data_IF_715074053678
#
_entry.id   IF_715074053678
#
_cell.length_a   1.000
_cell.length_b   1.000
_cell.length_c   1.000
_cell.angle_alpha   90.00
_cell.angle_beta   90.00
_cell.angle_gamma   90.00
#
_symmetry.space_group_name_H-M   'P 1'
#
loop_
_entity.id
_entity.type
_entity.pdbx_description
1 polymer ?
#
# COMPACT_ATOMS: atom_id res chain seq x y z
N UNK A 1 -7.39 36.80 -34.07
CA UNK A 1 -6.32 35.18 -33.97
C UNK A 1 -6.39 34.87 -32.90
N UNK A 2 -7.63 34.47 -32.28
CA UNK A 2 -7.33 33.46 -31.09
C UNK A 2 -8.14 32.09 -30.80
N UNK A 3 -8.77 31.76 -32.24
CA UNK A 3 -9.94 30.51 -31.91
C UNK A 3 -8.83 29.18 -32.12
N UNK A 4 -7.88 29.27 -32.88
CA UNK A 4 -6.63 28.39 -33.14
C UNK A 4 -5.78 27.49 -32.10
N UNK A 5 -5.70 28.54 -30.87
CA UNK A 5 -4.84 28.21 -29.75
C UNK A 5 -5.64 27.25 -28.97
N UNK A 6 -7.13 27.44 -28.70
CA UNK A 6 -7.70 26.79 -28.70
C UNK A 6 -8.22 24.73 -28.74
N UNK A 7 -7.98 24.46 -29.97
CA UNK A 7 -7.69 23.81 -30.77
C UNK A 7 -6.23 22.50 -30.57
N UNK A 8 -5.37 24.00 -30.82
CA UNK A 8 -4.05 22.89 -30.29
C UNK A 8 -3.90 22.18 -28.67
N UNK A 9 -4.46 23.17 -27.69
CA UNK A 9 -4.45 22.65 -26.35
C UNK A 9 -5.49 20.86 -25.88
N UNK A 10 -5.90 20.94 -27.15
CA UNK A 10 -6.66 19.61 -26.74
C UNK A 10 -6.01 18.40 -27.44
N UNK A 11 -4.95 18.31 -29.06
CA UNK A 11 -4.18 17.63 -29.29
C UNK A 11 -3.42 16.80 -28.89
N UNK A 12 -2.44 16.96 -27.54
CA UNK A 12 -1.96 16.67 -26.56
C UNK A 12 -2.72 15.81 -25.48
N UNK A 13 -3.73 15.26 -25.63
CA UNK A 13 -4.44 14.04 -25.03
C UNK A 13 -4.42 12.61 -25.68
N UNK A 14 -3.20 12.57 -26.26
CA UNK A 14 -3.11 10.87 -26.38
C UNK A 14 -2.38 10.45 -24.91
N UNK A 15 -3.69 10.52 -24.39
CA UNK A 15 -3.11 9.26 -23.53
C UNK A 15 -2.80 8.36 -23.64
N UNK A 16 -1.12 7.83 -23.65
CA UNK A 16 -0.72 6.86 -23.72
C UNK A 16 -1.45 5.70 -22.18
N UNK A 17 -2.25 5.01 -22.98
CA UNK A 17 -2.77 4.10 -21.90
C UNK A 17 -1.77 3.45 -20.91
N UNK A 18 -1.63 3.63 -19.45
CA UNK A 18 -0.46 2.79 -19.10
C UNK A 18 -0.59 1.26 -18.96
N UNK A 19 0.86 0.71 -19.40
CA UNK A 19 0.58 -0.28 -19.52
C UNK A 19 0.11 -1.61 -18.67
N UNK A 20 -0.04 -0.81 -17.36
CA UNK A 20 -1.08 -2.27 -16.68
C UNK A 20 -2.41 -1.73 -16.92
N UNK A 21 -2.70 -1.04 -17.77
CA UNK A 21 -4.18 -0.87 -17.57
C UNK A 21 -4.68 -1.71 -18.74
N UNK A 22 -3.40 -1.74 -19.72
CA UNK A 22 -3.99 -2.94 -21.52
C UNK A 22 -3.93 -4.48 -20.76
N UNK A 23 -5.05 -4.93 -20.61
CA UNK A 23 -5.48 -6.26 -20.89
C UNK A 23 -6.03 -6.79 -22.20
N UNK A 24 -5.59 -8.14 -22.46
CA UNK A 24 -5.87 -8.65 -23.77
C UNK A 24 -6.82 -9.25 -24.18
N UNK A 25 -7.11 -8.89 -25.62
CA UNK A 25 -8.84 -8.76 -25.89
C UNK A 25 -8.84 -10.45 -26.55
N UNK A 26 -7.96 -11.13 -26.71
CA UNK A 26 -8.37 -12.17 -27.12
C UNK A 26 -8.15 -14.06 -25.90
N UNK A 27 -8.74 -12.63 -24.58
CA UNK A 27 -8.82 -13.92 -23.66
C UNK A 27 -10.48 -13.84 -23.32
N UNK A 28 -10.95 -15.34 -22.93
CA UNK A 28 -11.95 -15.37 -22.33
C UNK A 28 -12.27 -15.37 -21.26
N UNK A 29 -13.15 -13.79 -20.91
CA UNK A 29 -13.50 -13.17 -19.58
C UNK A 29 -14.42 -13.69 -19.08
N UNK A 30 -14.09 -13.84 -17.74
CA UNK A 30 -15.59 -14.31 -16.42
C UNK A 30 -15.43 -13.38 -15.47
N UNK A 31 -16.31 -13.56 -14.98
CA UNK A 31 -17.14 -12.78 -13.50
C UNK A 31 -17.65 -13.59 -12.80
N UNK A 32 -17.22 -13.45 -10.98
CA UNK A 32 -18.64 -13.81 -9.84
C UNK A 32 -18.10 -13.00 -9.16
N UNK A 33 -19.20 -12.79 -7.77
CA UNK A 33 -19.77 -11.81 -7.17
C UNK A 33 -19.80 -12.25 -5.75
N UNK A 34 -19.10 -11.72 -4.89
CA UNK A 34 -19.58 -11.45 -3.43
C UNK A 34 -20.29 -10.70 -2.92
N UNK A 35 -20.55 -10.20 -1.56
CA UNK A 35 -21.21 -9.08 -0.99
C UNK A 35 -20.56 -7.76 -1.03
N UNK A 36 -19.41 -7.77 -1.16
CA UNK A 36 -17.96 -6.39 -0.81
C UNK A 36 -17.35 -6.62 -2.40
N UNK A 37 -17.19 -7.73 -3.05
CA UNK A 37 -16.44 -7.32 -4.60
C UNK A 37 -16.90 -8.69 -5.87
N UNK A 38 -16.17 -7.65 -6.99
CA UNK A 38 -16.55 -7.81 -7.94
C UNK A 38 -15.28 -8.80 -8.60
N UNK A 39 -15.29 -9.78 -9.01
CA UNK A 39 -13.90 -10.69 -9.55
C UNK A 39 -13.94 -10.83 -11.17
N UNK A 40 -12.74 -10.13 -11.99
CA UNK A 40 -12.44 -10.48 -13.11
C UNK A 40 -11.57 -11.39 -13.56
N UNK A 41 -11.87 -12.77 -13.90
CA UNK A 41 -10.32 -13.54 -14.47
C UNK A 41 -10.15 -14.40 -15.74
N UNK A 42 -9.80 -14.73 -16.01
CA UNK A 42 -9.59 -15.63 -17.19
C UNK A 42 -10.32 -17.01 -17.22
N UNK A 43 -10.71 -17.35 -18.26
CA UNK A 43 -11.10 -18.97 -18.47
C UNK A 43 -10.60 -19.84 -18.21
N UNK A 44 -10.83 -20.60 -16.99
CA UNK A 44 -10.31 -21.88 -16.55
C UNK A 44 -9.80 -22.04 -14.93
N UNK A 45 -9.48 -20.45 -14.70
CA UNK A 45 -9.14 -19.72 -13.16
C UNK A 45 -9.84 -19.57 -12.53
N UNK A 46 -11.37 -20.06 -12.40
CA UNK A 46 -11.87 -20.24 -11.46
C UNK A 46 -12.21 -20.63 -10.33
N UNK A 47 -11.58 -21.50 -9.85
CA UNK A 47 -11.04 -22.09 -8.73
C UNK A 47 -9.87 -20.78 -7.80
N UNK A 48 -8.92 -20.16 -8.41
CA UNK A 48 -8.06 -18.76 -7.95
C UNK A 48 -8.94 -17.69 -7.89
N UNK A 49 -9.55 -17.74 -8.73
CA UNK A 49 -10.76 -16.58 -8.71
C UNK A 49 -12.03 -16.59 -6.77
N UNK A 50 -12.54 -17.79 -6.86
CA UNK A 50 -13.13 -17.91 -5.73
C UNK A 50 -12.42 -18.09 -4.28
N UNK A 51 -10.96 -18.63 -4.78
CA UNK A 51 -9.99 -18.25 -3.48
C UNK A 51 -9.55 -17.01 -2.85
N UNK A 52 -9.82 -15.89 -4.53
CA UNK A 52 -9.19 -14.16 -3.82
C UNK A 52 -10.69 -13.73 -3.10
N UNK A 53 -11.86 -14.37 -3.62
CA UNK A 53 -12.68 -13.62 -3.16
C UNK A 53 -13.00 -13.91 -1.84
N UNK A 54 -12.79 -15.02 -1.19
CA UNK A 54 -12.90 -15.66 0.14
C UNK A 54 -11.87 -15.15 0.77
N UNK A 55 -10.92 -14.62 0.22
CA UNK A 55 -9.61 -13.99 0.59
C UNK A 55 -10.00 -11.92 1.21
N UNK A 56 -11.03 -11.50 -0.10
CA UNK A 56 -10.86 -10.37 -0.08
C UNK A 56 -12.34 -10.33 0.97
N UNK A 57 -13.12 -10.74 1.29
CA UNK A 57 -13.88 -10.93 2.36
C UNK A 57 -13.94 -10.83 3.49
N UNK A 58 -12.22 -12.24 3.95
CA UNK A 58 -11.70 -11.73 5.11
C UNK A 58 -11.00 -10.19 5.34
N UNK A 59 -10.52 -9.80 3.96
CA UNK A 59 -10.04 -8.70 4.28
C UNK A 59 -10.89 -7.48 4.74
N UNK A 60 -12.22 -7.39 4.11
CA UNK A 60 -13.15 -6.50 4.67
C UNK A 60 -13.80 -6.80 6.24
N UNK A 61 -13.74 -8.21 6.70
CA UNK A 61 -14.32 -7.87 7.73
C UNK A 61 -13.43 -7.64 8.90
N UNK A 62 -11.65 -7.65 8.66
CA UNK A 62 -11.09 -7.16 9.36
C UNK A 62 -10.75 -5.71 9.09
N UNK A 63 -10.28 -5.23 7.79
CA UNK A 63 -10.16 -3.61 7.84
C UNK A 63 -10.75 -2.45 8.06
N UNK A 64 -12.22 -2.70 7.68
CA UNK A 64 -13.59 -1.87 7.43
C UNK A 64 -13.83 -1.66 8.99
N UNK A 65 -13.42 -2.40 10.32
CA UNK A 65 -13.53 -1.82 11.47
C UNK A 65 -12.24 -0.55 11.75
N UNK A 66 -11.23 -0.35 10.94
CA UNK A 66 -10.48 0.48 10.30
C UNK A 66 -10.57 1.89 9.68
N UNK A 67 -11.38 1.52 8.63
CA UNK A 67 -11.63 1.99 7.06
C UNK A 67 -13.14 2.10 7.51
N UNK A 68 -13.68 2.94 8.33
CA UNK A 68 -15.33 2.92 8.01
C UNK A 68 -15.67 3.65 6.64
N UNK A 69 -15.01 4.28 6.32
CA UNK A 69 -15.17 5.45 4.62
C UNK A 69 -14.53 4.24 3.79
N UNK A 70 -15.25 3.46 2.95
CA UNK A 70 -14.60 2.46 1.88
C UNK A 70 -15.89 2.77 0.74
N UNK A 71 -15.68 2.17 -0.68
CA UNK A 71 -16.15 1.87 -1.15
C UNK A 71 -17.61 1.06 -1.25
N UNK A 72 -18.32 0.71 -1.92
CA UNK A 72 -20.01 -0.09 -1.24
C UNK A 72 -19.48 -1.08 -2.13
N UNK A 73 -18.15 -1.38 -3.64
CA UNK A 73 -18.15 -2.81 -3.54
C UNK A 73 -16.68 -2.68 -4.42
N UNK A 74 -15.56 -3.17 -4.59
CA UNK A 74 -14.77 -3.23 -5.03
C UNK A 74 -14.16 -4.30 -5.87
N UNK A 75 -14.07 -3.54 -7.23
CA UNK A 75 -13.72 -4.33 -8.52
C UNK A 75 -12.26 -5.13 -8.21
N UNK A 76 -11.71 -6.52 -8.57
CA UNK A 76 -10.39 -7.40 -8.50
C UNK A 76 -10.30 -7.83 -10.13
N UNK A 77 -9.19 -7.23 -10.34
CA UNK A 77 -8.55 -8.75 -11.62
C UNK A 77 -7.53 -9.43 -11.52
N UNK A 78 -7.81 -10.59 -11.86
CA UNK A 78 -6.69 -11.56 -12.04
C UNK A 78 -6.08 -11.30 -13.03
N UNK A 79 -4.78 -11.06 -13.15
CA UNK A 79 -3.62 -10.97 -14.49
C UNK A 79 -2.90 -11.95 -13.79
N UNK A 80 -2.38 -12.64 -15.10
CA UNK A 80 -1.49 -13.72 -15.03
C UNK A 80 -0.68 -13.64 -16.42
N UNK A 81 0.10 -12.65 -16.22
CA UNK A 81 0.89 -12.25 -17.20
C UNK A 81 2.46 -11.04 -17.62
N UNK A 82 2.37 -11.35 -16.33
CA UNK A 82 3.82 -10.33 -15.82
C UNK A 82 4.22 -11.35 -14.59
N UNK A 83 6.06 -11.27 -14.55
CA UNK A 83 6.30 -12.17 -13.05
C UNK A 83 6.70 -10.85 -12.14
N UNK A 84 5.05 -10.18 -11.32
CA UNK A 84 5.22 -9.44 -10.73
C UNK A 84 4.83 -9.60 -9.43
N UNK A 85 5.44 -10.35 -8.45
CA UNK A 85 5.18 -10.89 -7.06
C UNK A 85 3.62 -10.41 -6.19
N UNK A 86 2.72 -9.02 -6.23
CA UNK A 86 2.43 -8.12 -5.24
C UNK A 86 0.87 -7.63 -6.21
N UNK A 87 0.71 -6.81 -6.98
CA UNK A 87 -0.31 -6.17 -7.45
C UNK A 87 -0.36 -5.08 -8.05
N UNK A 88 -1.80 -4.58 -7.84
CA UNK A 88 -1.88 -3.11 -7.60
C UNK A 88 -2.85 -2.47 -7.31
N UNK A 89 -3.54 -1.45 -6.66
CA UNK A 89 -4.34 -0.65 -6.39
C UNK A 89 -4.84 0.38 -7.01
N UNK A 90 -6.24 0.77 -7.66
CA UNK A 90 -6.51 2.04 -8.34
C UNK A 90 -8.00 2.32 -7.81
N UNK A 91 -7.85 3.74 -7.50
CA UNK A 91 -9.50 4.28 -7.38
C UNK A 91 -10.05 4.96 -8.53
N UNK A 92 -9.24 4.54 -9.45
CA UNK A 92 -9.67 5.34 -11.21
C UNK A 92 -9.75 4.04 -11.66
N UNK A 93 -10.76 4.23 -12.98
CA UNK A 93 -11.96 4.83 -13.05
C UNK A 93 -12.96 5.08 -11.93
N UNK A 94 -12.62 3.72 -11.33
CA UNK A 94 -13.57 3.02 -9.85
C UNK A 94 -12.65 2.31 -9.22
N UNK A 95 -13.07 2.41 -8.07
CA UNK A 95 -12.22 1.04 -7.22
C UNK A 95 -11.70 0.14 -7.23
N UNK A 96 -10.68 -0.87 -7.73
CA UNK A 96 -10.17 -1.68 -7.96
C UNK A 96 -9.00 -2.24 -7.60
N UNK A 97 -8.72 -3.06 -7.89
CA UNK A 97 -7.25 -3.80 -7.76
C UNK A 97 -6.86 -5.21 -8.23
N UNK A 98 -5.39 -4.99 -8.99
CA UNK A 98 -5.17 -6.77 -9.53
C UNK A 98 -4.20 -6.97 -8.95
N UNK A 99 -4.66 -8.89 -8.57
CA UNK A 99 -3.41 -9.41 -8.17
C UNK A 99 -2.65 -9.99 -9.23
N UNK A 100 -1.46 -10.27 -8.85
CA UNK A 100 -0.37 -10.94 -10.42
C UNK A 100 -0.48 -12.34 -9.57
N UNK A 101 -1.05 -13.69 -10.62
CA UNK A 101 -1.34 -14.54 -10.09
C UNK A 101 -0.06 -15.51 -9.93
N UNK A 102 1.20 -15.38 -9.88
CA UNK A 102 2.15 -15.78 -9.45
C UNK A 102 2.48 -16.07 -8.17
N UNK A 103 2.53 -17.08 -7.44
CA UNK A 103 2.63 -17.72 -6.02
C UNK A 103 3.73 -17.90 -5.43
N UNK A 104 4.31 -18.21 -4.64
CA UNK A 104 5.76 -18.51 -4.64
C UNK A 104 6.06 -20.06 -4.55
N UNK A 105 6.88 -20.25 -5.05
CA UNK A 105 7.65 -21.86 -4.80
C UNK A 105 7.68 -22.67 -3.47
N UNK A 106 6.73 -23.53 -3.16
CA UNK A 106 7.02 -23.92 -1.50
C UNK A 106 6.39 -25.38 -0.92
N UNK A 107 7.21 -25.96 -0.64
CA UNK A 107 6.83 -27.44 -0.64
C UNK A 107 5.73 -27.94 0.03
N UNK A 108 4.41 -27.15 0.54
CA UNK A 108 3.65 -27.38 1.14
C UNK A 108 2.31 -26.48 0.61
N UNK A 109 2.04 -26.24 -0.92
CA UNK A 109 1.56 -25.24 -2.00
C UNK A 109 -0.25 -25.09 -1.66
N UNK A 110 -0.76 -25.65 -1.05
CA UNK A 110 -2.30 -25.27 -0.53
C UNK A 110 -2.31 -24.18 0.84
N UNK A 111 -1.03 -24.78 1.48
CA UNK A 111 -0.88 -23.61 2.95
C UNK A 111 -0.23 -22.20 2.29
N UNK A 112 1.06 -22.43 1.95
CA UNK A 112 1.49 -21.41 1.09
C UNK A 112 0.97 -20.39 0.15
N UNK A 113 0.17 -21.13 -1.02
CA UNK A 113 -0.61 -20.03 -1.43
C UNK A 113 -1.59 -19.26 -0.85
N UNK A 114 -2.43 -19.79 0.23
CA UNK A 114 -3.31 -19.55 0.69
C UNK A 114 -2.79 -18.49 2.09
N UNK A 115 -1.69 -18.36 2.42
CA UNK A 115 -1.10 -17.44 3.41
C UNK A 115 -0.93 -16.25 2.14
N UNK A 116 0.30 -16.45 1.38
CA UNK A 116 0.44 -16.01 0.08
C UNK A 116 -1.03 -14.45 -0.76
N UNK A 117 -1.77 -15.74 -0.86
CA UNK A 117 -2.82 -14.50 -0.93
C UNK A 117 -3.38 -13.93 -0.18
N UNK A 118 -3.70 -13.82 1.01
CA UNK A 118 -4.37 -13.51 1.81
C UNK A 118 -2.95 -12.35 2.36
N UNK A 119 -1.55 -12.42 2.46
CA UNK A 119 -1.19 -10.64 2.38
C UNK A 119 -0.83 -9.86 1.00
N UNK A 120 -1.11 -10.64 -0.05
CA UNK A 120 -1.48 -9.69 -1.24
C UNK A 120 -2.54 -9.10 -1.12
N UNK A 121 -4.18 -10.14 -0.94
CA UNK A 121 -5.46 -9.38 -1.00
C UNK A 121 -5.17 -8.26 0.20
N UNK A 122 -4.97 -8.20 1.29
CA UNK A 122 -4.82 -7.31 2.71
C UNK A 122 -4.00 -6.19 1.91
N UNK A 123 -2.75 -5.95 1.48
CA UNK A 123 -1.66 -5.49 0.88
C UNK A 123 -2.94 -4.26 -0.26
N UNK A 124 -3.27 -5.12 -1.19
CA UNK A 124 -3.84 -3.88 -2.27
C UNK A 124 -5.24 -3.71 -1.51
N UNK A 125 -5.96 -3.98 -1.36
CA UNK A 125 -7.38 -3.28 -0.25
C UNK A 125 -6.91 -2.43 0.67
N UNK A 126 -5.95 -2.46 1.62
CA UNK A 126 -5.44 -1.65 2.26
C UNK A 126 -5.04 -0.50 1.09
N UNK A 127 -4.28 -0.47 0.22
CA UNK A 127 -4.24 0.89 -0.89
C UNK A 127 -5.99 0.99 -1.40
N UNK A 128 -6.84 0.15 -1.53
CA UNK A 128 -8.08 0.68 -2.29
C UNK A 128 -8.91 1.68 -0.78
N UNK A 129 -8.77 1.17 0.19
CA UNK A 129 -8.94 1.81 1.70
C UNK A 129 -8.92 2.96 1.66
N UNK A 130 -7.53 2.99 2.09
CA UNK A 130 -6.86 4.17 2.38
C UNK A 130 -7.12 5.30 1.53
N UNK A 131 -6.51 5.19 -0.05
CA UNK A 131 -7.16 5.79 -1.01
C UNK A 131 -8.82 6.38 -1.07
N UNK A 132 -9.50 5.47 -0.62
CA UNK A 132 -10.75 6.07 -0.83
C UNK A 132 -11.65 7.29 -0.48
N UNK A 133 -10.84 7.59 1.12
CA UNK A 133 -11.96 9.04 1.63
C UNK A 133 -11.22 10.11 0.85
N UNK A 134 -12.25 11.37 0.96
CA UNK A 134 -11.98 12.38 0.29
C UNK A 134 -12.93 13.74 1.25
N UNK A 135 -12.02 14.71 2.04
CA UNK A 135 -12.78 15.06 3.10
C UNK A 135 -12.63 16.42 2.72
N UNK A 136 -13.07 17.76 3.50
CA UNK A 136 -12.75 18.78 3.73
C UNK A 136 -13.39 19.59 2.16
N UNK A 137 -12.62 20.37 1.27
CA UNK A 137 -12.83 20.88 0.37
C UNK A 137 -12.77 19.57 -0.75
N UNK A 138 -11.80 18.57 -1.03
CA UNK A 138 -11.61 17.86 -1.84
C UNK A 138 -13.08 16.74 -1.64
N UNK A 139 -13.98 17.08 -0.84
CA UNK A 139 -15.42 16.02 -1.05
C UNK A 139 -16.41 16.64 -1.57
N UNK A 140 -16.35 17.92 -2.12
CA UNK A 140 -16.86 18.54 -3.51
C UNK A 140 -16.17 18.50 -4.48
N UNK A 141 -15.03 18.61 -4.67
CA UNK A 141 -14.22 18.44 -5.65
C UNK A 141 -14.91 16.72 -6.39
N UNK A 142 -14.80 15.49 -5.61
CA UNK A 142 -15.16 14.42 -5.44
C UNK A 142 -16.84 14.06 -6.32
N UNK A 143 -18.02 15.10 -5.91
CA UNK A 143 -18.95 15.45 -6.39
C UNK A 143 -18.79 15.60 -8.02
N UNK A 144 -18.10 16.51 -8.67
CA UNK A 144 -17.91 16.71 -9.46
C UNK A 144 -17.22 15.79 -10.63
N UNK A 145 -15.99 15.01 -10.36
CA UNK A 145 -15.09 14.25 -11.09
C UNK A 145 -15.41 12.80 -10.57
N UNK A 146 -15.81 12.23 -9.33
CA UNK A 146 -16.06 11.46 -8.90
C UNK A 146 -14.35 10.57 -8.35
N UNK A 147 -14.25 9.20 -8.57
CA UNK A 147 -13.32 8.62 -7.82
C UNK A 147 -11.53 8.95 -8.15
N UNK A 148 -11.91 9.98 -9.08
CA UNK A 148 -10.79 10.38 -9.61
C UNK A 148 -10.11 11.45 -8.31
N UNK A 149 -11.22 12.02 -7.69
CA UNK A 149 -9.99 12.96 -6.56
C UNK A 149 -9.97 11.89 -5.21
N UNK A 150 -8.67 11.63 -5.31
CA UNK A 150 -7.79 10.82 -4.31
C UNK A 150 -6.41 11.76 -3.66
N UNK A 151 -7.26 12.21 -2.53
CA UNK A 151 -6.54 12.97 -1.85
C UNK A 151 -4.83 12.44 -1.41
N UNK A 152 -5.32 11.10 -0.35
CA UNK A 152 -4.52 10.79 0.08
C UNK A 152 -3.79 9.89 -1.12
N UNK A 153 -4.17 10.12 -2.06
CA UNK A 153 -3.08 9.42 -3.20
C UNK A 153 -1.47 10.49 -3.35
N UNK A 154 -1.68 11.57 -2.84
CA UNK A 154 -0.95 13.15 -3.03
C UNK A 154 0.09 12.83 -2.09
N UNK A 155 0.44 11.65 -1.51
CA UNK A 155 1.33 11.23 -0.76
C UNK A 155 2.81 10.76 -1.02
N UNK A 156 4.17 10.98 -0.51
CA UNK A 156 4.84 9.83 -0.72
C UNK A 156 4.68 8.06 -0.57
N UNK A 157 5.52 7.69 -1.23
CA UNK A 157 5.17 6.01 -1.42
C UNK A 157 5.06 5.30 -0.08
N UNK A 158 6.45 5.59 0.36
CA UNK A 158 6.54 5.19 1.54
C UNK A 158 5.63 4.78 2.68
N UNK A 159 4.55 5.89 2.53
CA UNK A 159 2.79 5.75 3.34
C UNK A 159 1.94 5.49 2.63
N UNK A 160 2.14 4.51 1.47
CA UNK A 160 1.43 4.11 0.99
C UNK A 160 1.88 2.66 1.24
N UNK A 161 2.65 2.21 0.70
CA UNK A 161 3.51 1.03 1.00
C UNK A 161 3.27 0.57 2.35
N UNK A 162 3.76 1.53 3.25
CA UNK A 162 3.95 1.22 4.45
C UNK A 162 2.64 0.96 5.00
N UNK A 163 1.57 1.80 4.92
CA UNK A 163 0.32 1.34 5.34
C UNK A 163 -0.13 -0.18 4.83
N UNK A 164 0.06 -0.55 3.78
CA UNK A 164 -0.47 -1.78 3.08
C UNK A 164 0.60 -3.04 3.79
N UNK A 165 2.04 -2.30 3.98
CA UNK A 165 3.30 -3.72 4.89
C UNK A 165 2.79 -3.82 6.08
N UNK A 166 2.36 -2.91 6.57
CA UNK A 166 1.98 -2.65 8.37
C UNK A 166 0.75 -3.95 8.31
N UNK A 167 -0.55 -3.26 7.74
CA UNK A 167 -1.51 -4.01 7.71
C UNK A 167 -1.77 -5.48 6.96
N UNK A 168 -1.57 -5.36 5.90
CA UNK A 168 -1.10 -7.22 5.46
C UNK A 168 0.33 -7.84 7.00
N UNK A 169 0.61 -7.40 7.97
CA UNK A 169 1.70 -8.06 8.01
C UNK A 169 0.84 -8.24 9.55
N UNK A 170 0.12 -7.49 10.18
CA UNK A 170 -0.75 -7.34 11.30
C UNK A 170 -1.99 -8.77 11.04
N UNK A 171 -2.49 -8.17 10.05
CA UNK A 171 -3.73 -9.22 9.76
C UNK A 171 -4.10 -10.24 9.08
N UNK A 172 -2.83 -10.75 8.74
CA UNK A 172 -2.42 -11.99 7.61
C UNK A 172 -1.44 -12.99 8.36
N UNK A 173 -1.39 -14.08 8.15
CA UNK A 173 -0.44 -14.88 8.58
C UNK A 173 1.11 -14.80 7.88
N UNK A 174 0.93 -13.96 6.35
CA UNK A 174 2.48 -13.09 5.78
C UNK A 174 2.39 -12.23 6.24
N UNK A 175 2.72 -11.28 5.42
CA UNK A 175 3.51 -9.76 5.63
C UNK A 175 4.81 -10.46 5.46
N UNK A 176 5.28 -8.70 4.88
CA UNK A 176 6.78 -8.51 4.59
C UNK A 176 7.30 -7.87 5.88
N UNK A 177 6.71 -7.55 6.77
CA UNK A 177 6.98 -7.41 8.31
C UNK A 177 8.07 -8.36 8.87
N UNK A 178 7.41 -9.33 8.68
CA UNK A 178 7.64 -10.85 9.59
C UNK A 178 8.82 -11.15 8.64
N UNK A 179 9.00 -11.04 8.21
CA UNK A 179 10.48 -11.68 7.11
C UNK A 179 11.67 -11.59 7.18
N UNK A 180 12.80 -12.66 7.32
CA UNK A 180 14.04 -12.55 7.45
C UNK A 180 14.50 -11.30 6.80
N UNK A 181 14.17 -10.98 5.75
CA UNK A 181 15.07 -9.34 5.15
C UNK A 181 15.13 -8.23 5.72
N UNK A 182 13.41 -8.42 5.99
CA UNK A 182 12.95 -6.32 7.20
C UNK A 182 14.46 -6.75 7.98
N UNK A 183 14.35 -8.17 9.06
CA UNK A 183 15.52 -8.28 10.00
C UNK A 183 16.54 -8.27 9.65
N UNK A 184 17.17 -8.80 8.27
CA UNK A 184 18.85 -8.30 7.80
C UNK A 184 18.68 -7.07 7.67
N UNK A 185 17.54 -6.16 6.89
CA UNK A 185 18.16 -5.26 6.59
C UNK A 185 18.68 -4.07 8.03
N UNK A 186 17.50 -4.34 9.03
CA UNK A 186 18.13 -3.80 10.18
C UNK A 186 19.30 -4.00 10.84
N UNK A 187 19.61 -5.54 10.34
CA UNK A 187 20.78 -5.68 11.31
C UNK A 187 22.00 -5.72 10.93
N UNK A 188 22.07 -5.47 9.25
CA UNK A 188 23.58 -5.05 8.37
C UNK A 188 23.15 -3.37 8.51
N UNK A 189 22.57 -2.45 8.56
CA UNK A 189 22.79 -0.86 8.80
C UNK A 189 23.31 -0.79 10.20
N UNK A 190 23.19 -1.75 11.13
CA UNK A 190 23.96 -1.64 11.92
C UNK A 190 25.20 -1.87 12.50
N UNK A 191 25.53 -3.35 11.81
CA UNK A 191 26.75 -3.94 11.53
C UNK A 191 27.88 -2.99 10.79
N UNK A 192 27.23 -2.15 9.65
CA UNK A 192 27.95 -1.20 8.51
C UNK A 192 28.32 0.09 9.33
N UNK A 193 27.46 0.45 10.63
CA UNK A 193 27.37 1.67 11.63
C UNK A 193 26.61 2.47 10.41
N UNK A 194 25.51 2.41 9.62
CA UNK A 194 24.84 3.29 8.90
C UNK A 194 23.71 3.79 9.21
N UNK A 195 23.04 3.21 10.49
CA UNK A 195 21.75 3.44 10.92
C UNK A 195 21.59 4.92 11.42
N UNK A 196 20.58 5.30 10.27
CA UNK A 196 20.11 6.89 10.87
C UNK A 196 21.25 7.83 10.18
N UNK A 197 22.16 7.41 9.59
CA UNK A 197 22.60 8.18 8.97
C UNK A 197 22.15 7.86 7.26
N UNK A 198 23.07 7.20 6.59
CA UNK A 198 23.12 6.38 5.18
C UNK A 198 22.17 5.78 5.07
N UNK A 199 21.44 4.91 5.99
CA UNK A 199 20.35 4.39 6.03
C UNK A 199 19.30 4.55 6.97
N UNK A 200 18.26 5.37 6.13
CA UNK A 200 17.02 5.87 6.21
C UNK A 200 17.36 8.09 6.02
N UNK A 201 18.42 7.84 5.22
CA UNK A 201 18.02 9.12 4.38
C UNK A 201 16.79 9.64 3.60
N UNK A 202 16.29 11.11 3.66
CA UNK A 202 14.72 11.42 2.94
C UNK A 202 14.61 10.74 1.13
N UNK A 203 16.44 10.47 0.67
CA UNK A 203 16.32 10.15 -0.73
C UNK A 203 15.80 8.72 -0.57
N UNK A 204 16.15 7.60 0.18
CA UNK A 204 16.29 6.54 0.41
C UNK A 204 14.81 6.12 0.52
N UNK A 205 13.84 7.07 1.17
CA UNK A 205 12.66 6.64 1.67
C UNK A 205 11.50 6.23 0.85
N UNK A 206 11.33 6.39 -0.18
CA UNK A 206 10.37 6.39 -1.31
C UNK A 206 11.24 5.34 -2.00
N UNK A 207 12.85 4.99 -2.31
CA UNK A 207 13.87 4.09 -3.01
C UNK A 207 14.27 4.42 -3.69
N UNK A 208 15.64 4.09 -3.72
CA UNK A 208 16.77 4.16 -4.10
C UNK A 208 16.97 3.16 -5.67
N UNK A 209 17.45 3.88 -6.96
CA UNK A 209 18.08 2.74 -7.86
C UNK A 209 19.91 2.74 -7.66
N UNK A 210 20.34 3.42 -6.84
CA UNK A 210 21.92 2.81 -6.73
C UNK A 210 21.76 2.20 -5.63
N UNK A 211 21.24 2.48 -4.19
CA UNK A 211 21.51 2.07 -3.17
C UNK A 211 20.33 1.39 -2.49
N UNK A 212 20.75 0.26 -1.30
CA UNK A 212 19.90 -0.75 -0.68
C UNK A 212 19.71 0.06 0.20
N UNK A 213 18.40 -0.16 0.34
CA UNK A 213 17.60 -1.53 -0.11
C UNK A 213 16.70 -1.54 -1.14
N UNK A 214 17.08 -0.65 -2.17
CA UNK A 214 16.39 -0.10 -3.21
C UNK A 214 14.84 0.04 -3.15
N UNK A 215 14.20 -0.97 -4.07
CA UNK A 215 12.87 -0.66 -4.56
C UNK A 215 12.05 -1.70 -2.94
N UNK A 216 12.87 -2.18 -1.95
CA UNK A 216 12.08 -2.26 -0.78
C UNK A 216 12.00 -1.41 0.14
N UNK A 217 13.04 -0.05 0.26
CA UNK A 217 13.10 0.99 1.21
C UNK A 217 11.84 1.44 1.83
N UNK A 218 10.38 2.11 0.53
CA UNK A 218 9.19 2.18 0.71
C UNK A 218 8.67 1.18 1.83
N UNK A 219 8.63 -0.18 1.78
CA UNK A 219 8.03 -1.35 2.22
C UNK A 219 8.55 -1.16 3.62
N UNK A 220 9.67 -1.16 3.96
CA UNK A 220 10.17 -1.48 5.07
C UNK A 220 10.25 -0.25 5.63
N UNK A 221 11.12 0.89 5.53
CA UNK A 221 10.69 2.36 6.45
C UNK A 221 9.31 2.87 6.59
N UNK A 222 8.40 2.95 5.75
CA UNK A 222 6.83 2.64 5.59
C UNK A 222 6.22 1.62 7.06
N UNK A 223 6.57 0.77 6.96
CA UNK A 223 6.22 -0.46 7.80
C UNK A 223 6.73 0.13 8.74
N UNK A 224 8.16 -0.19 9.43
CA UNK A 224 8.88 0.86 10.56
C UNK A 224 7.85 1.68 11.19
N UNK A 225 7.40 2.94 10.11
CA UNK A 225 6.54 4.27 10.47
C UNK A 225 5.13 3.78 11.08
N UNK A 226 4.66 2.81 10.50
CA UNK A 226 3.47 2.70 11.03
C UNK A 226 3.33 1.73 12.28
N UNK A 227 3.59 0.40 12.34
CA UNK A 227 4.65 -0.21 13.43
C UNK A 227 4.26 0.79 14.68
N UNK A 228 5.27 1.96 14.17
CA UNK A 228 5.21 2.96 15.35
C UNK A 228 3.89 3.81 15.71
N UNK A 229 3.57 4.14 14.49
CA UNK A 229 2.07 4.80 14.82
C UNK A 229 1.14 3.91 15.47
N UNK A 230 1.28 2.48 15.24
CA UNK A 230 0.53 1.95 16.04
C UNK A 230 0.39 2.02 17.37
N UNK A 231 2.23 1.16 17.56
CA UNK A 231 2.07 1.15 18.81
C UNK A 231 1.77 3.03 20.00
N UNK A 232 1.51 3.62 19.31
CA UNK A 232 1.34 4.66 20.08
C UNK A 232 -0.74 5.46 20.45
N UNK A 233 -1.34 4.26 18.87
CA UNK A 233 -2.73 5.01 18.86
C UNK A 233 -3.64 3.63 18.34
N UNK A 234 -2.75 2.59 17.79
CA UNK A 234 -3.60 1.70 17.51
C UNK A 234 -4.51 2.08 16.28
N UNK A 235 -5.79 1.25 15.57
CA UNK A 235 -6.21 1.37 14.53
C UNK A 235 -6.83 2.73 15.03
N UNK A 236 -7.60 3.12 16.34
CA UNK A 236 -7.89 4.94 15.99
C UNK A 236 -6.95 5.88 15.24
N UNK A 237 -5.62 5.63 15.72
CA UNK A 237 -4.79 6.23 15.48
C UNK A 237 -4.49 6.47 13.41
N UNK A 238 -4.59 5.40 12.74
CA UNK A 238 -4.44 5.04 11.66
C UNK A 238 -5.92 5.23 11.27
N UNK A 239 -6.59 5.16 11.60
CA UNK A 239 -8.09 5.87 11.51
C UNK A 239 -8.13 7.32 11.22
N UNK A 240 -7.74 8.14 11.81
CA UNK A 240 -7.80 9.46 12.42
C UNK A 240 -6.58 10.24 11.68
N UNK A 241 -5.59 9.40 11.60
CA UNK A 241 -4.71 9.82 10.00
C UNK A 241 -5.12 9.84 8.90
N UNK A 242 -5.64 8.92 8.47
CA UNK A 242 -6.08 8.61 6.86
C UNK A 242 -7.51 9.85 6.47
N UNK A 243 -8.17 9.54 7.98
CA UNK A 243 -9.09 10.88 7.56
C UNK A 243 -8.30 12.49 7.44
N UNK A 244 -8.07 12.78 8.66
CA UNK A 244 -6.76 13.89 8.56
C UNK A 244 -6.06 14.22 7.51
N UNK A 245 -5.38 13.39 6.82
CA UNK A 245 -4.78 13.07 5.69
C UNK A 245 -5.57 13.90 4.31
N UNK A 246 -7.08 12.86 4.28
CA UNK A 246 -8.01 12.80 3.07
C UNK A 246 -8.56 14.26 3.25
N UNK A 247 -8.37 14.94 4.01
CA UNK A 247 -8.63 16.35 4.24
C UNK A 247 -7.66 17.41 4.11
N UNK A 248 -6.55 17.27 3.36
CA UNK A 248 -5.58 18.07 3.46
C UNK A 248 -4.97 18.28 2.55
N UNK A 249 -3.85 19.62 2.21
CA UNK A 249 -3.61 19.85 0.98
C UNK A 249 -2.34 19.65 0.44
N UNK A 250 -1.84 19.30 -0.79
CA UNK A 250 -0.27 18.90 -1.22
C UNK A 250 0.95 19.62 -0.25
N UNK A 251 1.72 19.09 -0.31
CA UNK A 251 3.03 19.48 0.82
C UNK A 251 2.76 19.91 1.80
N UNK A 252 1.45 19.99 2.29
CA UNK A 252 1.29 19.55 3.25
C UNK A 252 1.60 18.80 4.40
N UNK A 253 2.65 17.99 4.48
CA UNK A 253 2.57 16.27 4.77
C UNK A 253 2.57 16.47 6.01
N UNK A 254 3.03 17.45 6.79
CA UNK A 254 3.45 17.07 8.39
C UNK A 254 1.74 17.63 9.18
N UNK A 255 1.11 17.66 8.23
CA UNK A 255 -0.21 18.93 9.03
C UNK A 255 -1.07 17.36 9.69
N UNK A 256 -1.43 16.72 9.39
CA UNK A 256 -2.08 15.24 9.60
C UNK A 256 -1.84 14.63 10.55
N UNK A 257 -0.11 14.83 10.68
CA UNK A 257 0.53 14.21 11.81
C UNK A 257 0.86 14.73 13.26
N UNK A 258 0.61 16.59 12.90
CA UNK A 258 0.35 17.60 14.13
C UNK A 258 -0.99 17.04 14.56
N UNK A 259 -1.75 17.10 13.74
CA UNK A 259 -3.27 17.10 14.34
C UNK A 259 -3.12 15.73 15.14
N UNK A 260 -3.17 14.67 14.74
CA UNK A 260 -3.06 13.19 15.01
C UNK A 260 -2.29 12.78 16.46
N UNK A 261 -0.95 13.03 15.75
CA UNK A 261 0.05 12.43 16.84
C UNK A 261 0.59 13.62 17.96
N UNK A 262 -0.03 15.08 17.62
CA UNK A 262 1.11 16.17 17.91
C UNK A 262 2.76 16.20 17.72
N UNK A 263 2.79 15.54 16.21
CA UNK A 263 4.11 15.73 15.96
C UNK A 263 4.57 15.62 14.49
N UNK A 264 5.48 16.15 13.96
CA UNK A 264 6.17 15.83 12.35
C UNK A 264 6.47 14.67 12.03
N UNK A 265 6.79 14.07 10.71
CA UNK A 265 7.52 13.21 10.07
C UNK A 265 8.63 13.39 10.70
N UNK A 266 9.35 14.01 10.57
CA UNK A 266 10.99 14.20 11.14
C UNK A 266 10.89 13.70 12.51
N UNK A 267 10.28 13.81 13.66
CA UNK A 267 10.06 13.97 14.72
C UNK A 267 9.80 12.44 15.03
N UNK A 268 8.90 11.82 14.17
CA UNK A 268 8.57 10.30 14.40
C UNK A 268 9.21 9.77 14.05
N UNK A 269 10.31 9.82 12.48
CA UNK A 269 11.37 9.47 12.56
C UNK A 269 12.90 9.60 13.27
N UNK A 270 12.73 10.36 14.63
CA UNK A 270 14.09 10.36 14.72
C UNK A 270 13.67 9.58 16.24
N UNK A 271 12.33 9.16 16.60
CA UNK A 271 11.73 8.79 17.90
C UNK A 271 12.14 6.70 17.53
N UNK A 272 11.55 6.42 15.85
CA UNK A 272 11.83 5.16 15.48
C UNK A 272 13.65 5.08 15.28
N UNK A 273 14.21 5.58 15.03
CA UNK A 273 15.89 5.91 15.07
C UNK A 273 16.43 5.32 16.20
N UNK A 274 15.78 6.04 17.53
CA UNK A 274 15.81 5.91 18.92
C UNK A 274 15.54 4.41 19.53
N UNK A 275 14.22 3.90 19.18
CA UNK A 275 13.15 3.08 19.22
C UNK A 275 14.38 1.69 19.15
N UNK A 276 14.71 1.89 17.76
CA UNK A 276 15.31 0.70 16.94
C UNK A 276 16.85 0.20 17.37
N UNK A 277 17.21 1.94 17.83
CA UNK A 277 19.04 1.86 18.39
C UNK A 277 18.80 0.90 20.35
N UNK A 278 17.92 1.22 20.43
CA UNK A 278 18.02 1.13 22.25
C UNK A 278 17.38 -0.65 21.85
N UNK A 279 16.42 -1.00 20.76
CA UNK A 279 16.02 -2.49 20.74
C UNK A 279 17.64 -3.21 20.10
N UNK A 280 18.25 -2.78 19.45
CA UNK A 280 19.47 -3.54 18.67
C UNK A 280 20.63 -3.76 19.59
N UNK A 281 20.67 -2.35 20.80
CA UNK A 281 21.90 -2.27 21.82
C UNK A 281 21.44 -3.12 22.36
N UNK A 282 20.16 -3.56 23.41
CA UNK A 282 19.64 -4.71 23.77
C UNK A 282 19.84 -6.50 23.48
N UNK A 283 19.74 -6.29 22.44
CA UNK A 283 20.00 -7.27 21.57
C UNK A 283 21.38 -7.91 21.45
N UNK A 284 22.13 -6.73 21.32
CA UNK A 284 23.60 -6.99 21.50
C UNK A 284 23.90 -7.67 22.91
N UNK A 285 23.60 -7.19 24.21
CA UNK A 285 24.36 -7.49 25.50
C UNK A 285 23.40 -8.86 25.78
N UNK A 286 22.55 -9.20 24.75
CA UNK A 286 22.27 -10.63 24.85
C UNK A 286 22.91 -11.58 24.01
N UNK A 287 24.13 -11.41 23.51
CA UNK A 287 24.46 -11.90 22.59
C UNK A 287 25.75 -12.35 23.48
N UNK A 288 26.65 -11.64 24.12
CA UNK A 288 27.92 -10.84 24.76
C UNK A 288 28.21 -11.55 26.04
N UNK A 289 26.28 -11.69 26.88
CA UNK A 289 26.50 -12.20 28.30
C UNK A 289 25.58 -13.09 28.14
#
# INVERSE_FOLDING_TARGET
MHFFWFLALCQSLLFAEPSYLSFPSDVSWKSMESPHFFIIYREGQKSFAAKTLKAAERAYGLLRPIFPEAPPSTSIVLADFRDSLNGYSLNFPYPHFVVFASPPDSTNELSSLDQWLDSVVFHEYVHTLHLYPANGAWKWLRSIFGTWVVPNGMMPSHLHEGLATFLETEFSQGGRGRSPFFKMLTRKAFEKNVWGTDFLPLDLLDGSSSDWPHGASAYYFGYSFYEHLWKKKGSKGIYDLASAASSNWPYFVNSPYLEVFGLTVPEIWQEIINEKTKEQQRKWFKLVN
#
